data_IF_333852277862
#
_entry.id   IF_333852277862
#
_cell.length_a   1.000
_cell.length_b   1.000
_cell.length_c   1.000
_cell.angle_alpha   90.00
_cell.angle_beta   90.00
_cell.angle_gamma   90.00
#
_symmetry.space_group_name_H-M   'P 1'
#
loop_
_entity.id
_entity.type
_entity.pdbx_description
1 polymer ?
#
# COMPACT_ATOMS: atom_id res chain seq x y z
N UNK A 1 -41.59 -10.70 26.39
CA UNK A 1 -40.42 -9.26 26.45
C UNK A 1 -40.10 -9.48 25.19
N UNK A 2 -39.89 -9.14 23.77
CA UNK A 2 -38.97 -9.15 22.77
C UNK A 2 -38.11 -8.13 23.17
N UNK A 3 -36.54 -9.02 23.32
CA UNK A 3 -35.22 -8.10 23.55
C UNK A 3 -34.96 -8.16 22.13
N UNK A 4 -35.16 -6.63 21.90
CA UNK A 4 -34.87 -6.27 20.67
C UNK A 4 -32.88 -6.08 20.62
N UNK A 5 -32.68 -6.92 19.88
CA UNK A 5 -31.17 -7.06 19.86
C UNK A 5 -30.45 -6.34 18.72
N UNK A 6 -29.48 -5.72 18.88
CA UNK A 6 -29.58 -4.69 17.78
C UNK A 6 -28.69 -5.57 16.86
N UNK A 7 -29.42 -4.80 15.66
CA UNK A 7 -28.56 -5.30 14.31
C UNK A 7 -27.80 -4.99 13.59
N UNK A 8 -26.09 -5.91 13.62
CA UNK A 8 -24.96 -5.71 13.44
C UNK A 8 -25.04 -5.70 11.58
N UNK A 9 -24.33 -4.81 11.13
CA UNK A 9 -24.46 -4.88 9.72
C UNK A 9 -23.02 -4.75 9.05
N UNK A 10 -21.54 -4.75 10.45
CA UNK A 10 -20.49 -4.93 10.02
C UNK A 10 -19.66 -5.56 11.19
N UNK A 11 -18.88 -6.08 11.13
CA UNK A 11 -18.27 -7.38 12.61
C UNK A 11 -16.38 -6.84 11.94
N UNK A 12 -15.92 -6.33 12.26
CA UNK A 12 -14.54 -5.77 12.40
C UNK A 12 -13.29 -7.38 12.15
N UNK A 13 -13.91 -8.48 12.81
CA UNK A 13 -13.60 -10.06 12.91
C UNK A 13 -13.86 -10.45 11.54
N UNK A 14 -14.82 -10.12 10.99
CA UNK A 14 -15.16 -10.94 9.59
C UNK A 14 -14.66 -10.33 8.69
N UNK A 15 -14.63 -8.63 8.61
CA UNK A 15 -14.12 -7.43 7.82
C UNK A 15 -12.20 -7.64 7.71
N UNK A 16 -11.66 -8.46 8.74
CA UNK A 16 -10.36 -8.72 9.02
C UNK A 16 -10.09 -10.10 8.04
N UNK A 17 -11.05 -10.53 8.01
CA UNK A 17 -11.14 -12.26 7.30
C UNK A 17 -11.24 -12.03 5.97
N UNK A 18 -12.32 -10.91 5.16
CA UNK A 18 -12.40 -10.48 4.00
C UNK A 18 -11.38 -9.43 3.28
N UNK A 19 -10.93 -8.64 3.81
CA UNK A 19 -9.76 -7.67 3.62
C UNK A 19 -8.99 -8.10 2.72
N UNK A 20 -8.50 -8.04 1.35
CA UNK A 20 -7.76 -8.55 0.27
C UNK A 20 -6.45 -8.03 1.01
N UNK A 21 -5.25 -9.43 0.58
CA UNK A 21 -4.09 -8.70 1.11
C UNK A 21 -3.31 -8.92 -0.25
N UNK A 22 -3.32 -7.92 -1.23
CA UNK A 22 -2.38 -8.28 -2.45
C UNK A 22 -1.02 -8.71 -1.72
N UNK A 23 -0.68 -9.17 -2.85
CA UNK A 23 0.85 -9.52 -3.49
C UNK A 23 1.99 -7.95 -3.20
N UNK A 24 3.08 -8.01 -2.77
CA UNK A 24 4.25 -7.21 -2.77
C UNK A 24 4.08 -6.66 -4.19
N UNK A 25 4.37 -4.77 -4.16
CA UNK A 25 4.78 -4.55 -5.34
C UNK A 25 5.91 -4.84 -5.22
N UNK A 26 6.81 -5.17 -6.63
CA UNK A 26 8.44 -5.58 -6.70
C UNK A 26 8.52 -4.49 -7.94
N UNK A 27 9.85 -4.06 -7.67
CA UNK A 27 10.55 -3.44 -9.23
C UNK A 27 11.79 -3.63 -9.07
N UNK A 28 12.29 -4.12 -10.65
CA UNK A 28 13.63 -4.02 -10.69
C UNK A 28 14.14 -3.25 -11.01
N UNK A 29 15.45 -3.24 -10.64
CA UNK A 29 16.47 -2.16 -10.66
C UNK A 29 17.45 -2.77 -11.38
N UNK A 30 18.14 -1.73 -11.89
CA UNK A 30 19.40 -2.29 -12.91
C UNK A 30 20.21 -3.42 -12.08
N UNK A 31 20.82 -4.00 -13.19
CA UNK A 31 21.23 -5.31 -12.69
C UNK A 31 20.91 -6.45 -12.11
N UNK A 32 19.48 -6.75 -12.27
CA UNK A 32 18.19 -7.55 -12.06
C UNK A 32 18.12 -7.76 -10.77
N UNK A 33 18.55 -6.96 -9.65
CA UNK A 33 18.15 -6.58 -8.33
C UNK A 33 17.05 -6.30 -8.27
N UNK A 34 15.84 -7.04 -7.21
CA UNK A 34 14.58 -6.49 -7.02
C UNK A 34 14.33 -5.77 -5.91
N UNK A 35 13.42 -5.09 -5.73
CA UNK A 35 13.32 -4.36 -4.56
C UNK A 35 11.93 -4.61 -4.38
N UNK A 36 11.19 -4.74 -3.36
CA UNK A 36 10.08 -4.61 -2.39
C UNK A 36 9.58 -3.25 -2.00
N UNK A 37 8.03 -2.95 -2.22
CA UNK A 37 7.37 -2.10 -1.76
C UNK A 37 6.18 -2.77 -0.91
N UNK A 38 6.59 -2.40 0.47
CA UNK A 38 5.10 -2.91 0.95
C UNK A 38 3.93 -2.52 1.20
N UNK A 39 2.62 -3.41 1.26
CA UNK A 39 1.44 -2.23 1.70
C UNK A 39 1.43 -1.67 2.74
N UNK A 40 1.25 -0.37 2.08
CA UNK A 40 0.94 1.11 3.26
C UNK A 40 -0.32 0.96 3.92
N UNK A 41 -1.19 0.24 3.10
CA UNK A 41 -2.62 -0.05 3.32
C UNK A 41 -2.56 -1.16 4.42
N UNK A 42 -1.89 -1.87 4.37
CA UNK A 42 -2.18 -2.83 5.47
C UNK A 42 -0.97 -2.40 6.77
N UNK A 43 -0.40 -1.59 6.90
CA UNK A 43 0.11 -0.60 8.18
C UNK A 43 -1.13 -0.28 8.99
N UNK A 44 -0.62 0.02 10.75
CA UNK A 44 -1.67 0.77 11.39
C UNK A 44 -1.34 1.94 10.93
N UNK A 45 -3.23 2.57 10.94
CA UNK A 45 -3.18 3.64 10.27
C UNK A 45 -2.51 5.09 11.09
N UNK A 46 -2.26 4.89 11.93
CA UNK A 46 -1.22 6.34 12.74
C UNK A 46 0.20 5.96 12.05
N UNK A 47 0.67 5.19 11.21
CA UNK A 47 2.24 4.94 11.07
C UNK A 47 1.69 4.99 9.51
N UNK A 48 0.88 4.76 8.87
CA UNK A 48 0.39 4.34 7.78
C UNK A 48 0.40 6.60 7.44
N UNK A 49 -0.05 7.14 8.23
CA UNK A 49 -0.38 8.44 7.80
C UNK A 49 0.14 9.27 8.04
N UNK A 50 1.84 8.92 8.97
CA UNK A 50 2.33 10.62 8.61
C UNK A 50 3.31 9.55 7.47
N UNK A 51 3.43 8.28 7.32
CA UNK A 51 3.83 8.05 5.49
C UNK A 51 3.36 8.58 4.36
N UNK A 52 1.82 8.52 4.28
CA UNK A 52 0.89 8.97 3.32
C UNK A 52 1.25 10.19 3.05
N UNK A 53 1.37 10.86 4.17
CA UNK A 53 1.24 12.89 4.19
C UNK A 53 2.51 13.26 3.63
N UNK A 54 3.74 12.43 4.23
CA UNK A 54 4.99 12.88 3.54
C UNK A 54 5.35 12.62 2.18
N UNK A 55 4.81 11.34 1.56
CA UNK A 55 4.36 10.93 -0.03
C UNK A 55 3.79 12.24 -1.03
N UNK A 56 2.39 12.50 0.22
CA UNK A 56 1.63 13.21 -0.82
C UNK A 56 2.19 14.53 -1.33
N UNK A 57 3.20 14.95 0.13
CA UNK A 57 3.62 16.57 -0.17
C UNK A 57 4.95 16.55 -1.05
N UNK A 58 5.62 15.25 -1.02
CA UNK A 58 6.64 15.19 -1.91
C UNK A 58 7.22 13.69 -1.93
N UNK A 59 6.70 12.95 -3.22
CA UNK A 59 6.77 11.49 -3.42
C UNK A 59 8.33 11.35 -3.75
N UNK A 60 9.17 12.52 -3.51
CA UNK A 60 10.90 12.11 -3.58
C UNK A 60 11.41 12.18 -2.11
N UNK A 61 10.46 12.40 -1.34
CA UNK A 61 10.90 12.39 0.29
C UNK A 61 11.70 11.03 0.78
N UNK A 62 12.70 10.80 0.56
CA UNK A 62 13.93 10.12 1.13
C UNK A 62 13.48 9.57 2.88
N UNK A 63 12.97 10.40 3.47
CA UNK A 63 12.74 10.08 5.22
C UNK A 63 11.63 9.25 5.06
N UNK A 64 10.61 9.72 4.11
CA UNK A 64 9.34 8.94 4.09
C UNK A 64 9.41 7.19 3.18
N UNK A 65 10.58 7.25 1.98
CA UNK A 65 10.62 5.88 1.62
C UNK A 65 11.76 5.17 2.60
N UNK A 66 12.38 6.10 3.33
CA UNK A 66 13.17 4.69 3.96
C UNK A 66 12.51 4.14 5.22
N UNK A 67 11.28 4.94 5.75
CA UNK A 67 10.31 4.19 6.37
C UNK A 67 9.38 3.53 6.01
N UNK A 68 9.29 3.45 4.62
CA UNK A 68 8.28 2.83 3.90
C UNK A 68 9.11 1.27 3.65
N UNK A 69 10.36 1.10 3.07
CA UNK A 69 11.15 0.46 2.38
C UNK A 69 11.74 -0.08 3.52
N UNK A 70 12.18 -1.24 3.52
CA UNK A 70 13.48 -2.16 3.92
C UNK A 70 14.80 -1.01 4.08
N UNK A 71 15.81 -1.35 4.92
CA UNK A 71 16.61 -0.84 5.09
C UNK A 71 17.56 -0.78 3.74
N UNK A 72 17.27 -2.34 3.23
CA UNK A 72 18.56 -2.93 2.12
C UNK A 72 17.82 -2.46 0.73
N UNK A 73 16.16 -2.14 0.54
CA UNK A 73 15.86 -1.77 -0.38
C UNK A 73 15.67 -0.25 -0.72
N UNK A 74 15.81 0.21 0.54
CA UNK A 74 16.16 2.02 0.49
C UNK A 74 16.99 2.56 -0.24
N UNK A 75 18.16 1.77 0.56
CA UNK A 75 19.70 1.81 0.18
C UNK A 75 19.52 1.35 -1.44
N UNK A 76 19.19 0.39 -1.74
CA UNK A 76 19.24 -0.19 -3.23
C UNK A 76 18.81 0.93 -4.44
N UNK A 77 17.52 1.19 -4.12
CA UNK A 77 16.56 2.24 -4.50
C UNK A 77 17.56 3.53 -4.92
N UNK A 78 18.12 3.64 -4.34
CA UNK A 78 19.01 5.24 -3.90
C UNK A 78 20.71 5.22 -4.24
N UNK A 79 21.05 3.39 -4.53
CA UNK A 79 21.95 3.71 -5.45
C UNK A 79 21.61 3.53 -6.97
N UNK A 80 20.51 3.80 -7.15
CA UNK A 80 20.15 4.00 -8.71
C UNK A 80 20.44 5.48 -9.20
N UNK A 81 20.46 6.40 -8.14
CA UNK A 81 20.47 7.83 -8.56
C UNK A 81 19.24 8.31 -9.64
N UNK A 82 18.39 8.27 -8.89
CA UNK A 82 17.12 8.11 -9.81
C UNK A 82 16.87 9.69 -10.13
N UNK A 83 16.74 10.88 -11.15
CA UNK A 83 16.12 11.94 -11.06
C UNK A 83 14.86 12.30 -10.27
N UNK A 84 14.14 13.24 -9.72
CA UNK A 84 13.13 13.54 -9.13
C UNK A 84 12.00 12.87 -9.75
N UNK A 85 11.91 13.39 -10.78
CA UNK A 85 10.95 12.55 -11.55
C UNK A 85 11.00 10.94 -11.50
N UNK A 86 11.80 10.49 -11.89
CA UNK A 86 11.82 8.95 -12.21
C UNK A 86 11.21 7.85 -10.91
N UNK A 87 11.90 9.10 -9.63
CA UNK A 87 11.86 8.56 -8.01
C UNK A 87 10.23 8.66 -7.55
N UNK A 88 10.27 9.83 -8.35
CA UNK A 88 8.64 10.22 -8.21
C UNK A 88 7.35 9.43 -9.26
N UNK A 89 7.80 8.72 -10.08
CA UNK A 89 7.15 7.96 -11.01
C UNK A 89 7.07 6.29 -10.74
N UNK A 90 8.26 6.09 -9.88
CA UNK A 90 8.53 4.71 -9.13
C UNK A 90 7.37 4.66 -7.83
N UNK A 91 7.19 5.78 -6.99
CA UNK A 91 6.48 5.96 -5.82
C UNK A 91 5.02 5.65 -6.21
N UNK A 92 4.89 6.61 -7.31
CA UNK A 92 3.22 6.74 -7.71
C UNK A 92 2.71 5.39 -8.38
N UNK A 93 3.71 4.84 -9.24
CA UNK A 93 3.25 3.05 -9.15
C UNK A 93 3.09 2.46 -8.08
N UNK A 94 3.97 2.39 -7.42
CA UNK A 94 3.71 1.68 -5.55
C UNK A 94 2.46 1.57 -5.17
N UNK A 95 1.86 3.27 -4.87
CA UNK A 95 0.65 3.59 -4.27
C UNK A 95 -0.75 3.33 -5.13
N UNK A 96 -0.01 3.46 -6.55
CA UNK A 96 -1.39 2.95 -7.61
C UNK A 96 -1.78 1.66 -7.28
N UNK A 97 -0.84 0.49 -7.73
CA UNK A 97 -0.71 -0.67 -7.21
C UNK A 97 -1.52 -1.35 -5.97
N UNK A 98 -1.53 -0.12 -4.80
CA UNK A 98 -2.40 -0.81 -3.64
C UNK A 98 -3.47 -0.13 -3.67
N UNK A 99 -3.92 1.30 -4.04
CA UNK A 99 -4.73 1.80 -4.43
C UNK A 99 -6.21 0.69 -4.74
N UNK A 100 -5.88 0.31 -6.70
CA UNK A 100 -6.38 -0.38 -7.32
C UNK A 100 -6.78 -1.95 -6.39
N UNK A 101 -6.17 -2.04 -4.91
CA UNK A 101 -6.62 -3.33 -4.57
C UNK A 101 -7.86 -3.07 -3.59
N UNK A 102 -7.54 -2.00 -2.50
CA UNK A 102 -8.60 -1.36 -1.91
C UNK A 102 -9.75 -1.11 -2.36
N UNK A 103 -9.79 -0.78 -3.40
CA UNK A 103 -11.39 -0.63 -4.07
C UNK A 103 -11.60 -1.64 -4.52
N UNK A 104 -11.45 -2.58 -4.64
CA UNK A 104 -12.03 -3.85 -5.68
C UNK A 104 -12.38 -4.78 -4.52
N UNK A 105 -12.77 -4.86 -2.89
CA UNK A 105 -13.26 -5.26 -1.79
C UNK A 105 -14.59 -5.74 -1.99
N UNK A 106 -15.28 -4.39 -2.73
CA UNK A 106 -16.30 -4.57 -2.76
C UNK A 106 -17.30 -5.43 -4.12
N UNK A 107 -16.73 -5.44 -5.05
CA UNK A 107 -17.14 -6.41 -6.49
C UNK A 107 -16.75 -8.05 -6.33
N UNK A 108 -17.46 -8.37 -4.89
CA UNK A 108 -17.68 -10.30 -5.04
C UNK A 108 -18.60 -9.94 -6.50
N UNK A 109 -18.34 -10.68 -7.34
CA UNK A 109 -19.48 -11.21 -9.10
C UNK A 109 -20.49 -10.75 -8.66
N UNK A 110 -20.61 -9.89 -10.00
CA UNK A 110 -21.88 -9.75 -10.52
C UNK A 110 -21.46 -9.22 -11.65
N UNK A 111 -20.94 -10.26 -12.64
CA UNK A 111 -21.30 -10.09 -14.34
C UNK A 111 -20.93 -11.82 -14.60
N UNK A 112 -21.75 -12.37 -14.11
CA UNK A 112 -22.47 -13.47 -15.17
C UNK A 112 -24.14 -13.96 -15.22
N UNK A 113 -24.34 -13.10 -15.90
CA UNK A 113 -25.93 -13.69 -16.34
C UNK A 113 -25.88 -12.68 -17.53
#
# INVERSE_FOLDING_TARGET
MAVDKPTVHLSLTALRKEVAKPDPFRVSLTGSKLITFPDLFALESTEAESVFGDLERNASNWTALEKWLSKADAAALRAEKLSVRELAAVVQAAIAYYEQTVGTAGNGTASAS
#
